data_IF_647515198281
#
_entry.id   IF_647515198281
#
_cell.length_a   1.000
_cell.length_b   1.000
_cell.length_c   1.000
_cell.angle_alpha   90.00
_cell.angle_beta   90.00
_cell.angle_gamma   90.00
#
_symmetry.space_group_name_H-M   'P 1'
#
loop_
_entity.id
_entity.type
_entity.pdbx_description
1 polymer ?
#
# COMPACT_ATOMS: atom_id res chain seq x y z
N UNK A 1 5.11 -7.51 10.30
CA UNK A 1 4.65 -8.18 8.90
C UNK A 1 3.78 -6.76 8.83
N UNK A 2 4.11 -6.18 7.92
CA UNK A 2 4.25 -4.60 7.21
C UNK A 2 2.78 -4.30 6.87
N UNK A 3 2.05 -3.18 6.78
CA UNK A 3 1.16 -2.56 6.42
C UNK A 3 0.42 -1.54 6.36
N UNK A 4 0.50 -1.24 5.50
CA UNK A 4 -0.43 0.52 4.98
C UNK A 4 -1.71 0.57 4.71
N UNK A 5 -2.16 1.62 5.12
CA UNK A 5 -3.44 2.28 4.91
C UNK A 5 -3.45 3.69 3.89
N UNK A 6 -4.17 3.60 3.20
CA UNK A 6 -5.02 4.59 2.07
C UNK A 6 -6.28 4.60 1.56
N UNK A 7 -6.50 5.11 0.37
CA UNK A 7 -6.89 4.87 -0.51
C UNK A 7 -7.34 4.71 -1.98
N UNK A 8 -8.26 3.70 -2.15
CA UNK A 8 -8.36 3.36 -3.65
C UNK A 8 -9.78 3.45 -3.80
N UNK A 9 -10.26 4.09 -5.09
CA UNK A 9 -11.51 4.40 -5.82
C UNK A 9 -12.71 5.27 -4.77
N UNK A 10 -11.63 5.97 -4.09
CA UNK A 10 -12.18 6.45 -3.15
C UNK A 10 -12.95 5.92 -1.75
N UNK A 11 -12.33 4.71 -1.68
CA UNK A 11 -12.81 4.13 -0.53
C UNK A 11 -11.24 3.69 0.17
N UNK A 12 -11.12 3.38 1.86
CA UNK A 12 -9.94 3.18 2.41
C UNK A 12 -9.81 1.70 1.91
N UNK A 13 -8.30 1.87 1.94
CA UNK A 13 -7.39 0.24 1.86
C UNK A 13 -6.58 0.25 2.39
N UNK A 14 -6.29 -1.17 2.57
CA UNK A 14 -5.28 -1.64 3.41
C UNK A 14 -4.45 -2.72 2.51
N UNK A 15 -3.03 -2.32 2.29
CA UNK A 15 -1.83 -2.70 1.97
C UNK A 15 -1.00 -3.49 2.76
N UNK A 16 -0.93 -4.64 2.79
CA UNK A 16 -0.25 -6.01 2.97
C UNK A 16 0.55 -6.63 2.30
N UNK A 17 2.27 -6.75 2.84
CA UNK A 17 3.28 -7.52 2.29
C UNK A 17 2.87 -9.07 2.43
N UNK A 18 3.58 -9.90 1.89
CA UNK A 18 3.52 -11.43 1.56
C UNK A 18 5.01 -11.66 0.97
N UNK A 19 5.25 -12.90 1.53
CA UNK A 19 6.35 -13.52 1.22
C UNK A 19 7.14 -13.30 -0.55
N UNK A 20 5.76 -13.61 -1.31
CA UNK A 20 6.04 -13.15 -2.66
C UNK A 20 5.55 -12.31 -3.19
N UNK A 21 5.15 -11.04 -2.37
CA UNK A 21 4.63 -9.77 -2.63
C UNK A 21 3.77 -9.03 -2.17
N UNK A 22 2.91 -8.15 -2.35
CA UNK A 22 1.54 -7.71 -1.72
C UNK A 22 0.62 -8.10 -2.17
N UNK A 23 -0.73 -7.78 -1.46
CA UNK A 23 -2.05 -7.90 -2.08
C UNK A 23 -2.71 -5.92 -1.34
N UNK A 24 -3.86 -5.83 -1.32
CA UNK A 24 -4.34 -4.69 -1.50
C UNK A 24 -5.89 -4.99 -1.37
N UNK A 25 -6.34 -4.77 -0.08
CA UNK A 25 -7.67 -4.74 0.14
C UNK A 25 -8.03 -3.78 0.23
N UNK A 26 -9.50 -4.01 -0.45
CA UNK A 26 -10.61 -2.68 -0.65
C UNK A 26 -11.91 -2.52 0.63
N UNK A 27 -12.12 -1.49 1.59
CA UNK A 27 -13.25 -1.54 1.99
C UNK A 27 -14.57 -1.75 0.92
N UNK A 28 -15.38 -3.11 1.36
CA UNK A 28 -16.61 -3.34 0.75
C UNK A 28 -17.68 -1.91 0.56
N UNK A 29 -17.72 -1.24 1.70
CA UNK A 29 -18.79 0.02 1.70
C UNK A 29 -18.17 0.96 2.28
N UNK A 30 -18.66 2.19 1.90
CA UNK A 30 -18.44 2.86 2.63
C UNK A 30 -18.73 3.26 4.28
N UNK A 31 -19.96 2.88 4.26
CA UNK A 31 -20.56 2.63 5.40
C UNK A 31 -20.34 1.57 6.54
N UNK A 32 -19.38 0.68 6.25
CA UNK A 32 -18.93 -0.39 7.24
C UNK A 32 -18.82 -0.05 8.49
N UNK A 33 -18.62 1.24 8.77
CA UNK A 33 -18.49 1.18 9.71
C UNK A 33 -19.64 1.88 10.99
N UNK A 34 -21.08 1.94 10.04
CA UNK A 34 -22.28 1.97 10.36
C UNK A 34 -22.76 1.00 10.44
N UNK A 35 -22.04 -0.16 10.01
CA UNK A 35 -22.91 -1.74 9.79
C UNK A 35 -23.19 -2.29 11.16
N UNK A 36 -24.04 -3.12 11.22
CA UNK A 36 -24.41 -3.95 12.54
C UNK A 36 -23.17 -4.69 12.55
N UNK A 37 -22.67 -4.97 14.11
CA UNK A 37 -21.78 -5.99 14.55
C UNK A 37 -22.21 -7.36 14.45
N UNK A 38 -22.04 -8.18 13.65
CA UNK A 38 -22.17 -9.38 13.35
C UNK A 38 -23.41 -9.31 11.51
N UNK A 39 -23.09 -8.47 10.88
CA UNK A 39 -24.10 -8.67 9.53
C UNK A 39 -23.19 -9.64 8.75
N UNK A 40 -22.73 -10.34 8.79
CA UNK A 40 -21.70 -11.07 8.21
C UNK A 40 -20.88 -10.99 6.64
N UNK A 41 -21.34 -9.33 6.20
CA UNK A 41 -20.80 -8.30 5.32
C UNK A 41 -19.47 -8.55 5.58
N UNK A 42 -19.00 -9.21 4.28
CA UNK A 42 -17.24 -9.10 4.26
C UNK A 42 -16.58 -7.77 4.38
N UNK A 43 -16.10 -7.31 5.52
CA UNK A 43 -15.83 -5.37 5.59
C UNK A 43 -14.46 -5.26 4.34
N UNK A 44 -13.07 -6.64 4.29
CA UNK A 44 -12.93 -6.06 3.38
C UNK A 44 -12.96 -7.28 2.21
N UNK A 45 -12.34 -6.28 1.03
CA UNK A 45 -12.47 -7.36 0.05
C UNK A 45 -10.82 -6.84 -0.49
N UNK A 46 -10.61 -8.13 -0.88
CA UNK A 46 -8.72 -8.37 -1.91
C UNK A 46 -9.68 -8.22 -3.57
N UNK A 47 -8.85 -6.60 -3.70
CA UNK A 47 -9.09 -5.62 -5.18
C UNK A 47 -7.83 -6.44 -5.96
N UNK A 48 -6.49 -6.27 -5.24
CA UNK A 48 -5.31 -6.70 -6.55
C UNK A 48 -4.69 -7.71 -5.40
N UNK A 49 -4.16 -8.66 -6.20
CA UNK A 49 -3.06 -9.60 -5.67
C UNK A 49 -1.71 -9.30 -6.53
N UNK A 50 -0.75 -9.03 -6.26
CA UNK A 50 0.47 -8.23 -7.02
C UNK A 50 1.98 -9.34 -6.52
N UNK A 51 2.09 -10.13 -7.54
CA UNK A 51 3.53 -10.87 -7.41
C UNK A 51 4.67 -10.63 -7.88
N UNK A 52 5.47 -9.84 -6.82
CA UNK A 52 7.18 -9.11 -7.53
C UNK A 52 7.94 -10.04 -7.57
N UNK A 53 8.48 -10.55 -8.43
CA UNK A 53 9.72 -11.43 -8.66
C UNK A 53 10.83 -10.73 -9.40
N UNK A 54 12.40 -10.82 -8.85
CA UNK A 54 12.19 -11.21 -7.05
C UNK A 54 11.01 -10.43 -6.17
N UNK A 55 10.82 -11.42 -5.39
CA UNK A 55 10.36 -10.82 -3.95
C UNK A 55 10.80 -9.70 -2.96
N UNK A 56 10.68 -8.60 -2.81
CA UNK A 56 11.36 -7.57 -2.57
C UNK A 56 11.21 -7.64 -0.87
N UNK A 57 10.74 -8.21 -0.56
CA UNK A 57 9.89 -8.14 0.99
C UNK A 57 10.84 -9.48 1.35
N UNK A 58 12.24 -9.71 1.76
CA UNK A 58 12.44 -10.94 2.40
C UNK A 58 11.88 -11.43 4.42
N UNK A 59 11.63 -12.67 4.10
CA UNK A 59 11.70 -13.16 5.64
C UNK A 59 12.17 -12.13 6.66
N UNK A 60 11.66 -10.90 7.27
CA UNK A 60 12.05 -10.59 8.77
C UNK A 60 13.28 -11.02 9.38
N UNK A 61 14.58 -10.20 8.51
CA UNK A 61 15.34 -10.25 9.26
C UNK A 61 15.60 -8.81 10.63
N UNK A 62 14.42 -7.76 10.08
CA UNK A 62 14.32 -6.78 10.80
C UNK A 62 13.16 -6.44 10.96
N UNK A 63 12.44 -6.63 12.20
CA UNK A 63 11.02 -6.68 12.55
C UNK A 63 10.24 -5.00 12.47
N UNK A 64 11.26 -4.26 12.41
CA UNK A 64 11.32 -3.06 12.28
C UNK A 64 10.72 -1.95 10.88
N UNK A 65 11.05 -2.25 9.80
CA UNK A 65 11.02 -1.83 8.81
C UNK A 65 9.95 -2.21 8.05
N UNK A 66 9.04 -1.89 7.66
CA UNK A 66 8.18 -1.51 7.08
C UNK A 66 8.33 -0.74 6.19
N UNK A 67 8.36 -2.24 5.13
CA UNK A 67 8.81 -1.93 3.70
C UNK A 67 8.02 -1.05 2.75
N UNK A 68 5.98 -1.63 3.07
CA UNK A 68 5.62 -0.53 2.27
C UNK A 68 5.16 0.55 3.20
N UNK A 69 5.39 1.70 2.38
CA UNK A 69 5.27 3.29 2.34
C UNK A 69 3.84 4.17 2.41
N UNK A 70 3.46 3.66 1.53
CA UNK A 70 2.06 4.37 0.47
C UNK A 70 1.38 3.48 -0.02
N UNK A 71 0.07 3.50 0.04
CA UNK A 71 -0.64 2.72 -1.02
C UNK A 71 -1.84 3.93 -1.43
N UNK A 72 -1.85 4.45 -2.45
CA UNK A 72 -2.82 5.15 -2.79
C UNK A 72 -3.12 4.87 -4.46
N UNK A 73 -4.49 5.57 -4.82
CA UNK A 73 -5.04 5.27 -5.85
C UNK A 73 -4.51 4.14 -6.98
N UNK A 74 -3.71 4.28 -7.80
CA UNK A 74 -2.98 2.87 -8.37
C UNK A 74 -1.58 2.83 -8.45
N UNK A 75 -1.49 3.13 -6.89
CA UNK A 75 0.37 3.56 -7.16
C UNK A 75 0.56 2.95 -5.71
N UNK A 76 1.85 2.09 -5.66
CA UNK A 76 1.86 1.45 -3.58
C UNK A 76 3.39 1.84 -3.96
N UNK A 77 4.05 2.95 -3.17
CA UNK A 77 5.27 2.64 -2.19
C UNK A 77 5.86 1.78 -1.58
N UNK A 78 6.91 1.10 -2.25
CA UNK A 78 7.93 0.35 -1.00
C UNK A 78 9.17 0.33 -1.17
N UNK A 79 9.64 -0.29 -0.20
CA UNK A 79 11.50 -0.05 -0.13
C UNK A 79 11.91 -1.59 -0.20
N UNK A 80 13.09 -1.50 -0.93
CA UNK A 80 13.75 -2.71 -0.88
C UNK A 80 15.64 -2.92 -1.49
N UNK A 81 16.15 -2.81 -0.52
CA UNK A 81 17.86 -2.96 -0.83
C UNK A 81 18.27 -1.80 -1.11
N UNK A 82 17.57 -0.81 0.33
CA UNK A 82 18.01 0.67 0.29
C UNK A 82 17.52 1.50 -0.61
N UNK A 83 16.82 1.30 -1.67
CA UNK A 83 16.04 1.75 -2.57
C UNK A 83 14.20 2.19 -2.45
N UNK A 84 13.92 2.82 -2.90
CA UNK A 84 12.51 3.18 -3.24
C UNK A 84 11.67 3.14 -4.14
N UNK A 85 10.64 2.36 -4.32
CA UNK A 85 9.51 1.61 -5.84
C UNK A 85 8.61 2.13 -5.50
N UNK A 86 8.20 2.54 -6.77
CA UNK A 86 6.66 2.51 -7.32
C UNK A 86 6.30 1.78 -7.92
N UNK A 87 5.09 1.14 -7.52
CA UNK A 87 4.49 0.08 -8.94
C UNK A 87 3.22 0.41 -8.97
N UNK A 88 3.18 0.76 -10.44
CA UNK A 88 1.78 1.01 -10.56
C UNK A 88 0.65 0.23 -11.03
N UNK A 89 -0.33 -0.22 -10.15
CA UNK A 89 -1.20 -0.95 -10.15
C UNK A 89 -1.97 -1.28 -11.70
N UNK A 90 -1.68 -0.14 -12.48
CA UNK A 90 -2.63 -0.70 -13.62
C UNK A 90 -1.75 -1.27 -14.63
N UNK A 91 -0.36 -0.33 -14.87
CA UNK A 91 0.02 -0.33 -15.96
C UNK A 91 1.17 -2.31 -15.24
N UNK A 92 1.35 -2.36 -14.32
CA UNK A 92 1.95 -3.41 -13.52
C UNK A 92 3.85 -3.41 -13.46
N UNK A 93 3.99 -2.18 -13.59
CA UNK A 93 5.81 -1.22 -13.55
C UNK A 93 5.81 -1.24 -12.86
N UNK A 94 7.03 -1.60 -12.27
CA UNK A 94 8.04 -0.88 -11.35
C UNK A 94 8.78 -0.18 -11.58
N UNK A 95 9.02 1.05 -10.93
CA UNK A 95 9.85 2.17 -10.99
C UNK A 95 10.71 2.35 -10.03
N UNK A 96 12.17 2.90 -10.35
CA UNK A 96 13.04 3.43 -8.84
C UNK A 96 12.54 4.75 -8.99
N UNK A 97 12.34 4.73 -8.06
CA UNK A 97 12.00 6.82 -7.67
C UNK A 97 12.83 7.44 -6.63
N UNK A 98 14.14 6.46 -5.80
CA UNK A 98 14.79 7.45 -4.82
C UNK A 98 15.45 6.42 -4.34
N UNK A 99 16.57 6.76 -3.39
CA UNK A 99 17.87 6.34 -3.17
C UNK A 99 17.74 6.51 -1.39
N UNK A 100 17.16 5.26 -0.89
CA UNK A 100 17.20 5.83 1.13
C UNK A 100 18.99 5.84 1.75
N UNK A 101 19.23 5.97 0.62
CA UNK A 101 21.06 6.84 1.16
C UNK A 101 21.28 8.09 1.03
N UNK A 102 20.30 8.73 0.43
CA UNK A 102 19.87 10.45 0.76
C UNK A 102 19.29 10.63 1.53
N UNK A 103 19.79 10.87 3.06
CA UNK A 103 19.74 11.53 3.83
C UNK A 103 19.18 12.63 4.16
N UNK A 104 18.83 13.10 3.17
CA UNK A 104 18.40 14.34 3.08
C UNK A 104 16.98 14.32 2.31
N UNK A 105 16.81 13.33 1.72
CA UNK A 105 15.44 12.73 1.06
C UNK A 105 13.97 13.02 1.42
N UNK A 106 13.15 13.37 2.06
CA UNK A 106 11.87 13.21 2.63
C UNK A 106 10.68 13.28 1.74
N UNK A 107 10.35 11.57 1.46
CA UNK A 107 9.09 11.76 0.36
C UNK A 107 7.99 11.51 0.98
N UNK A 108 7.58 13.17 0.97
CA UNK A 108 5.91 13.10 1.98
C UNK A 108 5.16 12.71 0.74
N UNK A 109 3.97 12.38 1.08
CA UNK A 109 2.45 11.91 0.01
C UNK A 109 1.76 13.15 0.03
N UNK A 110 1.80 14.12 -0.92
CA UNK A 110 0.77 15.45 -0.67
C UNK A 110 -0.19 14.73 -1.46
N UNK A 111 -1.05 15.36 -0.16
CA UNK A 111 -3.03 15.03 -0.81
C UNK A 111 -3.38 16.59 -0.70
N UNK A 112 -4.24 17.18 -1.90
CA UNK A 112 -4.31 18.06 -2.38
C UNK A 112 -5.95 17.62 -1.65
N UNK A 113 -5.87 18.87 -0.40
CA UNK A 113 -7.34 18.75 0.39
C UNK A 113 -8.26 19.65 0.19
N UNK A 114 -7.91 20.22 -0.99
CA UNK A 114 -8.69 21.46 -1.06
C UNK A 114 -9.98 21.00 -1.80
N UNK A 115 -11.49 21.17 -1.24
CA UNK A 115 -12.31 20.72 -1.75
C UNK A 115 -13.04 22.31 -1.77
N UNK A 116 -13.10 22.65 -2.60
CA UNK A 116 -14.10 23.52 -3.49
C UNK A 116 -15.52 23.39 -2.66
N UNK A 117 -16.13 24.28 -2.33
CA UNK A 117 -17.33 24.61 -1.53
C UNK A 117 -18.58 25.07 -2.37
#
# INVERSE_FOLDING_TARGET
MCRALGLMDGKLCLTKAQSSGLTVNVLSNAYTNTMEMNSKARTWKMKHQITLSPSPFAPAADRLSSNIMFASGNVVLFRSGGKIYSYNLKTKETQCVGDEFDYDARIVSHVNSLVEI
#
